data_IF_811961696004
#
_entry.id   IF_811961696004
#
_cell.length_a   1.000
_cell.length_b   1.000
_cell.length_c   1.000
_cell.angle_alpha   90.00
_cell.angle_beta   90.00
_cell.angle_gamma   90.00
#
_symmetry.space_group_name_H-M   'P 1'
#
loop_
_entity.id
_entity.type
_entity.pdbx_description
1 polymer ?
#
# COMPACT_ATOMS: atom_id res chain seq x y z
N UNK A 1 1.06 2.84 18.51
CA UNK A 1 1.12 3.06 17.60
C UNK A 1 2.43 4.52 17.03
N UNK A 2 3.09 4.67 16.71
CA UNK A 2 4.45 5.83 16.54
C UNK A 2 3.19 6.91 15.97
N UNK A 3 3.49 8.15 16.72
CA UNK A 3 2.51 9.27 16.39
C UNK A 3 3.36 10.32 15.58
N UNK A 4 3.05 10.82 14.47
CA UNK A 4 3.34 11.96 13.83
C UNK A 4 3.79 12.88 14.37
N UNK A 5 3.00 13.41 14.98
CA UNK A 5 3.41 14.82 15.67
C UNK A 5 4.48 14.93 16.48
N UNK A 6 4.72 13.83 16.65
CA UNK A 6 6.27 13.28 18.13
C UNK A 6 7.17 13.52 17.01
N UNK A 7 6.91 14.03 15.50
CA UNK A 7 8.34 13.55 14.54
C UNK A 7 8.27 14.91 13.78
N UNK A 8 9.43 15.10 13.32
CA UNK A 8 9.58 16.36 12.04
C UNK A 8 8.87 15.39 10.51
N UNK A 9 8.67 16.21 9.45
CA UNK A 9 7.93 15.59 8.40
C UNK A 9 9.66 15.55 7.51
N UNK A 10 9.68 14.20 6.72
CA UNK A 10 10.76 14.07 6.04
C UNK A 10 10.83 15.24 4.94
N UNK A 11 9.52 15.74 4.56
CA UNK A 11 9.60 16.12 3.18
C UNK A 11 8.05 17.45 3.44
N UNK A 12 7.92 18.10 2.72
CA UNK A 12 6.69 18.91 2.79
C UNK A 12 6.39 19.34 1.57
N UNK A 13 5.98 19.61 0.69
CA UNK A 13 5.57 19.86 -0.58
C UNK A 13 3.94 20.67 -0.74
N UNK A 14 4.00 21.33 -1.63
CA UNK A 14 2.53 21.78 -2.32
C UNK A 14 2.44 21.35 -3.47
N UNK A 15 0.87 20.47 -3.39
CA UNK A 15 0.52 20.09 -4.88
C UNK A 15 -0.39 21.48 -5.85
N UNK A 16 -0.13 20.79 -7.37
CA UNK A 16 -0.86 22.05 -8.38
C UNK A 16 -2.19 22.78 -7.85
N UNK A 17 -2.89 21.94 -6.89
CA UNK A 17 -4.14 22.05 -6.26
C UNK A 17 -4.91 22.97 -5.45
N UNK A 18 -3.29 23.23 -4.84
CA UNK A 18 -3.27 24.51 -3.31
C UNK A 18 -3.44 23.45 -1.88
N UNK A 19 -3.10 22.05 -2.24
CA UNK A 19 -3.13 20.78 -0.71
C UNK A 19 -1.54 20.87 -0.51
N UNK A 20 -1.37 21.37 0.41
CA UNK A 20 -0.12 20.73 1.06
C UNK A 20 -0.26 19.23 1.96
N UNK A 21 1.06 18.84 1.34
CA UNK A 21 1.67 17.72 2.00
C UNK A 21 2.61 17.45 2.75
N UNK A 22 2.57 16.85 4.19
CA UNK A 22 3.40 16.55 5.28
C UNK A 22 3.93 15.41 5.30
N UNK A 23 5.19 14.80 4.21
CA UNK A 23 5.62 13.36 4.34
C UNK A 23 6.36 12.86 5.75
N UNK A 24 5.85 11.87 6.05
CA UNK A 24 6.15 10.87 7.07
C UNK A 24 6.65 9.62 6.84
N UNK A 25 7.48 8.67 7.87
CA UNK A 25 7.99 7.51 7.56
C UNK A 25 7.42 6.88 9.03
N UNK A 26 6.76 5.55 8.97
CA UNK A 26 6.45 4.66 9.74
C UNK A 26 6.84 3.70 9.39
N UNK A 27 8.17 3.13 9.95
CA UNK A 27 8.78 1.77 9.68
C UNK A 27 9.01 1.85 8.67
N UNK A 28 8.41 0.74 7.30
CA UNK A 28 8.92 1.06 6.15
C UNK A 28 8.08 1.94 4.95
N UNK A 29 7.23 2.59 5.83
CA UNK A 29 6.24 2.97 4.80
C UNK A 29 6.24 4.28 5.03
N UNK A 30 5.72 5.11 3.78
CA UNK A 30 5.55 6.63 3.60
C UNK A 30 3.99 6.77 4.13
N UNK A 31 3.76 8.09 4.96
CA UNK A 31 2.78 8.68 4.79
C UNK A 31 2.32 9.93 4.86
N UNK A 32 1.52 10.41 3.87
CA UNK A 32 1.75 11.64 3.89
C UNK A 32 0.41 12.24 3.95
N UNK A 33 0.12 12.93 5.18
CA UNK A 33 -0.65 14.14 5.42
C UNK A 33 -1.26 15.13 4.57
N UNK A 34 -2.11 14.97 3.78
CA UNK A 34 -2.73 16.36 3.16
C UNK A 34 -3.46 17.40 3.43
N UNK A 35 -3.14 17.98 3.35
CA UNK A 35 -4.04 19.40 4.31
C UNK A 35 -3.80 20.46 3.20
N UNK A 36 -5.15 21.44 3.39
CA UNK A 36 -5.59 22.55 2.60
C UNK A 36 -5.70 23.86 3.31
N UNK A 37 -4.69 23.78 4.88
CA UNK A 37 -4.63 24.97 5.32
C UNK A 37 -3.51 25.79 5.24
N UNK A 38 -2.25 24.69 5.59
CA UNK A 38 -0.98 25.81 5.35
C UNK A 38 0.12 24.58 5.52
N UNK A 39 1.39 24.55 5.23
CA UNK A 39 2.45 23.90 5.45
C UNK A 39 2.26 23.63 6.69
N UNK A 40 3.40 22.54 6.93
CA UNK A 40 3.23 21.93 8.47
C UNK A 40 1.90 22.25 9.56
N UNK A 41 0.68 21.96 8.80
CA UNK A 41 -0.51 21.94 10.20
C UNK A 41 -0.61 21.33 11.06
N UNK A 42 -0.09 21.53 11.71
CA UNK A 42 -0.18 20.71 13.39
C UNK A 42 -1.70 20.03 13.86
N UNK A 43 -2.71 20.70 13.38
CA UNK A 43 -4.12 20.24 13.56
C UNK A 43 -4.15 19.14 12.49
N UNK A 44 -3.84 19.11 11.75
CA UNK A 44 -3.97 18.50 10.29
C UNK A 44 -3.48 16.69 10.86
N UNK A 45 -1.93 17.16 11.44
CA UNK A 45 -1.09 16.09 11.97
C UNK A 45 -1.99 15.64 12.98
N UNK A 46 -2.57 16.65 14.22
CA UNK A 46 -3.12 15.67 15.32
C UNK A 46 -4.11 14.97 14.84
N UNK A 47 -5.22 15.42 14.19
CA UNK A 47 -6.20 14.42 13.59
C UNK A 47 -6.06 13.24 12.85
N UNK A 48 -4.49 13.63 12.03
CA UNK A 48 -4.06 12.17 11.46
C UNK A 48 -3.59 10.95 12.47
N UNK A 49 -2.88 11.68 13.67
CA UNK A 49 -3.16 10.83 14.87
C UNK A 49 -4.15 10.22 15.23
N UNK A 50 -4.90 10.59 15.23
CA UNK A 50 -6.12 10.12 15.57
C UNK A 50 -6.98 8.89 15.22
N UNK A 51 -6.69 9.19 13.65
CA UNK A 51 -7.54 8.03 12.73
C UNK A 51 -6.33 6.98 12.18
N UNK A 52 -5.48 7.53 12.37
CA UNK A 52 -4.26 5.99 11.73
C UNK A 52 -3.86 5.09 12.63
N UNK A 53 -4.55 4.94 13.62
CA UNK A 53 -4.97 3.35 14.20
C UNK A 53 -6.05 2.73 13.01
N UNK A 54 -6.86 3.16 13.16
CA UNK A 54 -7.90 2.55 12.24
C UNK A 54 -7.36 2.09 10.71
N UNK A 55 -6.68 3.54 10.47
CA UNK A 55 -6.28 3.11 8.50
C UNK A 55 -5.21 2.04 8.64
N UNK A 56 -4.58 1.93 9.81
CA UNK A 56 -3.55 0.77 9.74
C UNK A 56 -4.10 -0.67 10.05
N UNK A 57 -4.99 -0.84 10.63
CA UNK A 57 -6.20 -2.00 11.05
C UNK A 57 -6.54 -2.30 9.27
N UNK A 58 -6.84 -1.48 8.62
CA UNK A 58 -7.35 -1.64 7.43
C UNK A 58 -6.13 -2.49 6.40
N UNK A 59 -4.88 -1.70 6.61
CA UNK A 59 -3.89 -2.38 5.74
C UNK A 59 -3.93 -3.34 5.35
N UNK A 60 -4.43 -4.92 6.11
CA UNK A 60 -4.54 -6.31 5.21
C UNK A 60 -5.40 -6.31 4.83
N UNK A 61 -6.75 -5.80 4.83
CA UNK A 61 -7.98 -5.79 3.72
C UNK A 61 -7.52 -5.07 3.02
N UNK A 62 -6.95 -3.28 2.44
CA UNK A 62 -6.37 -2.95 1.48
C UNK A 62 -5.89 -3.81 0.56
N UNK A 63 -4.78 -4.88 0.88
CA UNK A 63 -3.71 -5.51 0.38
C UNK A 63 -4.86 -6.64 0.05
N UNK A 64 -5.73 -6.97 0.18
CA UNK A 64 -6.47 -8.10 -0.10
C UNK A 64 -7.39 -7.92 -1.17
N UNK A 65 -7.98 -6.43 -1.21
CA UNK A 65 -8.76 -5.50 -2.30
C UNK A 65 -7.88 -5.58 -3.25
N UNK A 66 -6.75 -5.22 -3.03
CA UNK A 66 -6.02 -4.78 -4.30
C UNK A 66 -5.11 -6.18 -5.48
N UNK A 67 -5.04 -7.34 -4.22
CA UNK A 67 -4.89 -8.51 -4.78
C UNK A 67 -5.93 -9.05 -5.90
N UNK A 68 -7.00 -8.94 -5.26
CA UNK A 68 -8.34 -9.28 -5.86
C UNK A 68 -8.82 -8.48 -7.03
N UNK A 69 -8.56 -7.16 -6.77
CA UNK A 69 -8.60 -6.15 -8.17
C UNK A 69 -7.54 -6.98 -9.43
N UNK A 70 -6.14 -6.73 -8.58
CA UNK A 70 -4.82 -7.47 -9.98
C UNK A 70 -4.79 -8.67 -10.05
N UNK A 71 -5.88 -9.78 -9.82
CA UNK A 71 -6.37 -10.77 -10.07
C UNK A 71 -6.66 -10.95 -11.62
N UNK A 72 -7.79 -9.72 -11.47
CA UNK A 72 -8.59 -10.39 -12.94
C UNK A 72 -7.36 -9.08 -14.43
N UNK A 73 -6.42 -8.11 -13.50
CA UNK A 73 -5.57 -7.45 -14.44
C UNK A 73 -4.43 -8.01 -14.91
N UNK A 74 -3.80 -9.26 -14.23
CA UNK A 74 -2.71 -9.73 -14.38
C UNK A 74 -3.23 -11.31 -13.96
N UNK A 75 -3.76 -11.92 -14.87
CA UNK A 75 -3.99 -13.04 -14.10
C UNK A 75 -3.29 -14.32 -14.68
N UNK A 76 -2.38 -14.27 -15.19
CA UNK A 76 -0.72 -15.08 -15.84
C UNK A 76 0.30 -14.78 -14.78
N UNK A 77 0.14 -13.89 -13.87
CA UNK A 77 1.16 -14.18 -13.02
C UNK A 77 0.86 -14.34 -12.01
N UNK A 78 -0.83 -14.41 -11.46
CA UNK A 78 -1.45 -14.59 -10.29
C UNK A 78 -1.31 -16.27 -10.50
N UNK A 79 -1.28 -16.53 -11.61
CA UNK A 79 -1.43 -18.30 -12.17
C UNK A 79 -0.34 -18.97 -11.65
N UNK A 80 0.69 -18.32 -11.90
CA UNK A 80 1.98 -19.01 -12.37
C UNK A 80 2.59 -18.60 -10.50
N UNK A 81 2.47 -17.75 -9.61
CA UNK A 81 2.63 -17.50 -8.14
C UNK A 81 1.84 -18.51 -7.35
N UNK A 82 0.67 -18.71 -7.76
CA UNK A 82 -0.35 -19.60 -7.14
C UNK A 82 -0.15 -21.35 -7.06
N UNK A 83 0.46 -21.45 -8.39
CA UNK A 83 1.05 -23.35 -8.53
C UNK A 83 2.29 -23.54 -7.73
N UNK A 84 3.05 -21.88 -7.24
CA UNK A 84 4.28 -22.50 -6.48
C UNK A 84 3.94 -22.58 -5.24
N UNK A 85 5.17 -23.11 -4.61
CA UNK A 85 5.44 -23.64 -3.27
C UNK A 85 5.81 -22.17 -2.04
N UNK A 86 6.10 -21.40 -3.14
CA UNK A 86 7.04 -19.91 -2.51
C UNK A 86 5.46 -19.53 -1.37
N UNK A 87 5.81 -19.44 -0.26
CA UNK A 87 4.38 -18.22 0.38
C UNK A 87 4.30 -17.02 0.58
N UNK A 88 3.31 -16.16 1.15
CA UNK A 88 4.06 -14.81 1.63
C UNK A 88 2.98 -13.99 0.82
N UNK A 89 2.93 -12.61 1.25
CA UNK A 89 2.11 -11.91 0.41
C UNK A 89 3.28 -11.44 -0.95
N UNK A 90 2.34 -11.36 -1.83
CA UNK A 90 3.47 -10.55 -3.08
C UNK A 90 3.25 -9.13 -3.39
N UNK A 91 1.73 -8.63 -2.61
CA UNK A 91 1.90 -7.09 -2.53
C UNK A 91 2.00 -6.40 -0.94
N UNK A 92 2.57 -5.45 -1.11
CA UNK A 92 2.18 -4.52 0.09
C UNK A 92 2.11 -3.44 -0.10
N UNK A 93 1.31 -2.35 1.12
CA UNK A 93 1.11 -1.12 1.09
C UNK A 93 2.63 -0.46 1.47
N UNK A 94 2.95 0.66 0.10
CA UNK A 94 4.26 1.64 -0.17
C UNK A 94 4.21 2.62 0.58
N UNK A 95 3.02 3.00 0.25
CA UNK A 95 2.58 4.11 1.39
C UNK A 95 1.36 4.13 1.70
N UNK A 96 0.87 5.58 2.19
CA UNK A 96 -0.55 5.84 2.58
C UNK A 96 -0.81 7.71 2.69
N UNK A 97 -1.43 7.86 1.59
CA UNK A 97 -1.66 9.47 1.87
C UNK A 97 -3.08 9.25 2.74
N UNK A 98 -3.45 10.52 3.45
CA UNK A 98 -4.28 10.90 4.58
C UNK A 98 -4.58 11.93 4.05
N UNK A 99 -6.26 12.12 3.96
CA UNK A 99 -6.99 13.28 3.93
C UNK A 99 -7.54 13.22 5.16
N UNK A 100 -7.18 14.19 6.54
CA UNK A 100 -7.83 14.09 7.78
C UNK A 100 -9.32 14.74 7.58
N UNK A 101 -9.42 15.58 7.12
CA UNK A 101 -10.93 16.60 7.10
C UNK A 101 -11.62 16.14 6.45
N UNK A 102 -11.98 14.70 5.79
CA UNK A 102 -12.67 13.76 4.72
C UNK A 102 -12.47 12.65 5.75
N UNK A 103 -11.51 12.06 7.17
CA UNK A 103 -11.51 10.59 7.37
C UNK A 103 -10.92 9.88 6.94
N UNK A 104 -9.96 10.33 5.34
CA UNK A 104 -9.77 9.36 4.37
C UNK A 104 -8.64 9.11 3.98
N UNK A 105 -8.52 7.78 3.71
CA UNK A 105 -6.86 7.23 3.03
C UNK A 105 -6.77 6.53 1.82
N UNK A 106 -6.14 6.93 1.34
CA UNK A 106 -5.25 5.76 0.47
C UNK A 106 -3.80 5.19 0.13
N UNK A 107 -4.54 4.04 0.27
CA UNK A 107 -3.31 3.19 0.46
C UNK A 107 -2.35 2.93 -0.81
N UNK A 108 -1.46 2.97 -1.47
CA UNK A 108 -0.49 2.89 -2.76
C UNK A 108 0.18 1.80 -1.67
N UNK A 109 -0.40 0.43 -3.38
CA UNK A 109 -0.11 -1.26 -2.94
C UNK A 109 0.63 -1.44 -4.20
N UNK A 110 1.40 -2.12 -4.10
CA UNK A 110 2.84 -2.60 -5.09
C UNK A 110 3.38 -3.55 -4.80
N UNK A 111 4.48 -4.21 -5.31
CA UNK A 111 5.54 -5.08 -4.94
C UNK A 111 5.77 -5.10 -3.60
N UNK A 112 6.13 -6.42 -3.03
CA UNK A 112 6.10 -6.65 -1.18
C UNK A 112 8.08 -6.92 -1.71
N UNK A 113 8.23 -6.13 -1.35
CA UNK A 113 9.85 -6.05 -1.60
C UNK A 113 11.11 -6.97 -0.29
N UNK A 114 9.83 -7.36 0.55
CA UNK A 114 10.43 -8.38 1.12
C UNK A 114 9.88 -10.13 0.68
N UNK A 115 9.15 -10.17 -0.22
CA UNK A 115 8.52 -11.18 -0.97
C UNK A 115 9.70 -11.38 -1.81
N UNK A 116 10.82 -12.44 -1.21
CA UNK A 116 11.52 -13.17 -2.68
C UNK A 116 11.25 -13.77 -4.18
N UNK A 117 11.07 -13.01 -4.81
CA UNK A 117 10.74 -13.00 -6.23
C UNK A 117 12.11 -13.70 -7.06
N UNK A 118 13.17 -13.74 -6.78
CA UNK A 118 14.31 -13.91 -7.67
C UNK A 118 14.86 -15.37 -7.14
N UNK A 119 14.80 -16.06 -6.03
CA UNK A 119 15.00 -17.38 -5.88
C UNK A 119 14.15 -17.93 -6.49
N UNK A 120 14.76 -19.22 -6.87
CA UNK A 120 13.40 -20.61 -7.59
C UNK A 120 12.91 -21.19 -6.77
N UNK A 121 11.82 -21.66 -7.26
CA UNK A 121 10.94 -21.96 -6.40
C UNK A 121 10.51 -23.42 -6.85
N UNK A 122 9.33 -24.35 -6.95
CA UNK A 122 8.62 -25.59 -7.24
C UNK A 122 7.03 -25.55 -7.42
N UNK A 123 7.02 -26.19 -8.20
CA UNK A 123 5.22 -26.32 -8.21
C UNK A 123 4.55 -26.90 -6.78
N UNK A 124 3.64 -26.63 -6.85
CA UNK A 124 2.94 -27.54 -5.68
C UNK A 124 2.25 -28.86 -5.83
N UNK A 125 2.83 -29.54 -7.38
CA UNK A 125 2.66 -30.30 -7.63
C UNK A 125 3.96 -31.51 -8.22
N UNK A 126 5.20 -31.14 -7.94
CA UNK A 126 5.71 -30.53 -8.09
C UNK A 126 6.67 -31.88 -6.46
N UNK A 127 6.43 -33.47 -6.30
CA UNK A 127 7.01 -33.33 -5.18
C UNK A 127 8.02 -33.82 -4.89
N UNK A 128 8.85 -34.09 -5.83
CA UNK A 128 10.33 -34.22 -5.61
C UNK A 128 11.40 -33.31 -5.65
N UNK A 129 11.05 -31.90 -6.03
CA UNK A 129 11.48 -30.88 -7.13
C UNK A 129 11.96 -31.10 -7.49
N UNK A 130 11.86 -31.22 -8.81
CA UNK A 130 13.07 -31.76 -9.94
C UNK A 130 12.98 -30.54 -11.06
N UNK A 131 12.19 -29.99 -11.04
CA UNK A 131 11.48 -29.19 -11.61
C UNK A 131 11.58 -27.32 -11.65
N UNK A 132 12.08 -26.86 -11.17
CA UNK A 132 12.61 -25.02 -10.59
C UNK A 132 11.93 -24.62 -11.37
N UNK A 133 11.64 -23.47 -10.86
CA UNK A 133 10.60 -22.36 -11.83
C UNK A 133 11.10 -21.12 -11.26
N UNK A 134 11.16 -20.03 -11.72
CA UNK A 134 11.58 -18.63 -11.68
C UNK A 134 9.68 -18.07 -11.59
N UNK A 135 9.27 -17.59 -10.69
CA UNK A 135 8.42 -16.10 -10.63
C UNK A 135 8.46 -15.33 -11.53
N UNK A 136 7.29 -14.75 -12.23
CA UNK A 136 7.37 -14.11 -12.73
C UNK A 136 7.55 -12.78 -11.73
N UNK A 137 7.93 -11.49 -12.34
CA UNK A 137 7.95 -10.28 -11.36
C UNK A 137 6.38 -9.42 -11.83
N UNK A 138 6.08 -8.72 -10.57
CA UNK A 138 5.13 -7.68 -10.99
C UNK A 138 5.51 -7.23 -11.94
N UNK A 139 4.46 -6.57 -12.81
CA UNK A 139 4.98 -5.84 -14.13
C UNK A 139 5.14 -4.63 -13.50
N UNK A 140 6.20 -3.37 -14.16
CA UNK A 140 6.92 -2.45 -13.75
C UNK A 140 6.38 -0.80 -14.89
N UNK A 141 5.89 -0.53 -14.40
CA UNK A 141 4.83 0.35 -12.92
C UNK A 141 3.81 -0.78 -12.84
N UNK A 142 3.43 -1.12 -11.59
CA UNK A 142 2.05 -1.63 -11.38
C UNK A 142 2.11 -1.42 -10.09
N UNK A 143 0.99 -0.51 -10.13
CA UNK A 143 0.35 0.30 -8.54
C UNK A 143 -1.06 -0.05 -8.66
N UNK A 144 -1.30 -0.57 -7.34
CA UNK A 144 -2.80 -0.82 -7.33
C UNK A 144 -3.63 0.63 -5.95
N UNK A 145 -4.05 1.49 -6.32
CA UNK A 145 -4.79 2.19 -4.97
C UNK A 145 -5.90 2.03 -4.76
N UNK A 146 -5.99 1.77 -3.25
CA UNK A 146 -7.19 1.61 -2.79
C UNK A 146 -7.39 2.58 -1.58
N UNK A 147 -8.57 2.82 -1.44
CA UNK A 147 -9.22 4.39 -0.60
C UNK A 147 -10.18 3.72 0.61
N UNK A 148 -9.76 3.70 1.73
CA UNK A 148 -10.54 4.26 2.74
C UNK A 148 -11.41 5.31 2.52
N UNK A 149 -12.85 5.30 2.57
CA UNK A 149 -13.74 6.49 3.27
C UNK A 149 -13.57 6.95 4.22
N UNK A 150 -14.04 8.30 4.93
CA UNK A 150 -14.47 8.49 6.46
C UNK A 150 -15.52 7.60 6.89
N UNK A 151 -16.22 6.73 6.45
CA UNK A 151 -16.91 5.45 6.94
C UNK A 151 -16.50 4.13 7.10
N UNK A 152 -15.40 4.30 6.87
CA UNK A 152 -13.79 3.06 7.01
C UNK A 152 -14.59 2.03 5.61
N UNK A 153 -15.14 2.75 4.84
CA UNK A 153 -15.53 1.31 3.70
C UNK A 153 -14.06 1.46 3.01
N UNK A 154 -13.79 0.56 2.21
CA UNK A 154 -12.86 0.47 1.49
C UNK A 154 -13.00 0.56 0.02
N UNK A 155 -12.56 0.48 -1.29
CA UNK A 155 -12.70 0.81 -2.40
C UNK A 155 -11.65 1.08 -3.08
N UNK A 156 -11.28 0.17 -4.71
CA UNK A 156 -10.28 0.36 -5.52
C UNK A 156 -10.34 1.74 -6.02
N UNK A 157 -9.82 2.29 -6.36
CA UNK A 157 -9.80 4.04 -7.16
C UNK A 157 -9.32 3.41 -8.56
N UNK A 158 -10.23 3.36 -9.48
CA UNK A 158 -9.75 3.02 -10.91
C UNK A 158 -9.92 4.42 -11.30
N UNK A 159 -9.13 4.29 -12.26
CA UNK A 159 -8.61 5.54 -12.71
C UNK A 159 -9.81 6.29 -13.63
N UNK A 160 -9.86 8.07 -13.13
CA UNK A 160 -10.72 8.24 -14.33
C UNK A 160 -9.91 9.22 -14.96
#
# INVERSE_FOLDING_TARGET
>A
MEKLRDNQPLGVFSDVRGHFRSEYQIGRRLVWVRCHHRLNCLECVGKTDEILPNIWAAIPDAIAIAEGYSRNQIPDFWRTHDKSKREGPRLDVWGIAVTPELGEASFDISRNHSFDYSSPTFSKDDYWNDEPVLLPELPDPYHVYVIQNGAGQLSVAIDR
#
